data_IF_618959390938
#
_entry.id   IF_618959390938
#
_cell.length_a   1.000
_cell.length_b   1.000
_cell.length_c   1.000
_cell.angle_alpha   90.00
_cell.angle_beta   90.00
_cell.angle_gamma   90.00
#
_symmetry.space_group_name_H-M   'P 1'
#
loop_
_entity.id
_entity.type
_entity.pdbx_description
1 polymer ?
#
# COMPACT_ATOMS: atom_id res chain seq x y z
N UNK A 1 -12.97 12.79 18.87
CA UNK A 1 -12.05 12.55 17.83
C UNK A 1 -12.16 12.50 16.60
N UNK A 2 -11.55 13.41 15.68
CA UNK A 2 -11.77 13.86 14.39
C UNK A 2 -11.21 12.34 13.89
N UNK A 3 -11.98 11.52 13.02
CA UNK A 3 -12.03 10.36 12.38
C UNK A 3 -10.30 10.42 11.51
N UNK A 4 -9.84 9.38 12.70
CA UNK A 4 -8.16 9.16 11.90
C UNK A 4 -7.72 8.97 10.41
N UNK A 5 -9.07 8.25 10.11
CA UNK A 5 -9.21 7.42 8.64
C UNK A 5 -10.37 8.64 7.76
N UNK A 6 -9.81 9.00 6.65
CA UNK A 6 -11.57 9.05 5.71
C UNK A 6 -12.28 7.77 5.48
N UNK A 7 -13.24 7.59 5.57
CA UNK A 7 -14.11 6.69 5.49
C UNK A 7 -14.24 6.22 3.70
N UNK A 8 -14.12 7.52 2.95
CA UNK A 8 -14.66 7.73 1.41
C UNK A 8 -12.94 6.92 1.20
N UNK A 9 -12.08 7.47 1.62
CA UNK A 9 -10.72 6.59 1.46
C UNK A 9 -10.78 4.94 1.09
N UNK A 10 -11.12 4.89 2.58
CA UNK A 10 -11.28 3.03 2.79
C UNK A 10 -12.34 2.72 1.69
N UNK A 11 -13.30 3.28 1.30
CA UNK A 11 -14.12 2.73 0.19
C UNK A 11 -13.62 2.29 -0.90
N UNK A 12 -13.07 3.38 -1.43
CA UNK A 12 -12.78 3.33 -2.90
C UNK A 12 -11.08 2.85 -2.93
N UNK A 13 -10.58 2.53 -2.13
CA UNK A 13 -9.26 1.66 -1.65
C UNK A 13 -9.58 0.07 -1.83
N UNK A 14 -10.96 0.08 -0.96
CA UNK A 14 -11.53 -1.64 -1.49
C UNK A 14 -11.90 -1.80 -2.18
N UNK A 15 -12.75 -0.86 -2.95
CA UNK A 15 -13.54 -0.64 -4.39
C UNK A 15 -12.80 -1.48 -5.77
N UNK A 16 -11.56 -0.50 -5.35
CA UNK A 16 -10.57 -0.97 -6.49
C UNK A 16 -9.44 -2.19 -6.10
N UNK A 17 -9.27 -2.04 -5.09
CA UNK A 17 -8.82 -3.76 -4.84
C UNK A 17 -9.52 -4.83 -4.99
N UNK A 18 -11.04 -4.89 -4.83
CA UNK A 18 -11.74 -5.89 -5.04
C UNK A 18 -11.80 -6.13 -6.57
N UNK A 19 -11.62 -4.92 -7.76
CA UNK A 19 -12.07 -5.27 -9.01
C UNK A 19 -10.61 -5.76 -9.34
N UNK A 20 -9.40 -4.95 -8.77
CA UNK A 20 -8.01 -6.07 -9.22
C UNK A 20 -8.10 -7.02 -8.78
N UNK A 21 -8.31 -7.64 -7.76
CA UNK A 21 -8.57 -8.94 -7.74
C UNK A 21 -9.08 -9.86 -8.53
N UNK A 22 -10.21 -9.74 -9.16
CA UNK A 22 -11.34 -10.10 -9.64
C UNK A 22 -10.47 -10.06 -10.99
N UNK A 23 -9.70 -9.33 -11.85
CA UNK A 23 -8.93 -9.20 -12.82
C UNK A 23 -7.83 -10.52 -13.00
N UNK A 24 -7.03 -10.19 -11.29
CA UNK A 24 -5.82 -11.30 -11.48
C UNK A 24 -6.35 -12.73 -11.21
N UNK A 25 -7.36 -12.92 -10.66
CA UNK A 25 -8.13 -14.18 -10.76
C UNK A 25 -8.70 -14.77 -11.69
N UNK A 26 -9.25 -13.77 -12.81
CA UNK A 26 -9.09 -14.93 -14.27
C UNK A 26 -8.46 -14.88 -14.78
N UNK A 27 -6.87 -14.03 -14.35
CA UNK A 27 -5.41 -14.64 -15.42
C UNK A 27 -4.58 -15.49 -14.87
N UNK A 28 -5.40 -15.68 -13.43
CA UNK A 28 -4.58 -16.91 -12.51
C UNK A 28 -4.14 -18.09 -12.92
N UNK A 29 -5.37 -18.42 -13.60
CA UNK A 29 -5.77 -19.94 -14.14
C UNK A 29 -4.11 -20.15 -15.14
N UNK A 30 -3.26 -19.36 -15.66
CA UNK A 30 -2.84 -19.20 -16.54
C UNK A 30 -1.29 -18.82 -15.21
N UNK A 31 -1.41 -18.23 -14.46
CA UNK A 31 0.06 -17.93 -13.50
C UNK A 31 -0.65 -17.73 -12.33
N UNK A 32 -0.26 -18.64 -11.50
CA UNK A 32 -1.00 -18.24 -10.31
C UNK A 32 0.11 -17.13 -8.97
N UNK A 33 1.30 -16.79 -9.40
CA UNK A 33 2.20 -16.03 -8.83
C UNK A 33 1.72 -14.41 -9.30
N UNK A 34 0.36 -14.22 -9.92
CA UNK A 34 -0.05 -12.93 -10.36
C UNK A 34 -0.89 -12.42 -8.92
N UNK A 35 -1.51 -13.53 -8.39
CA UNK A 35 -2.26 -13.21 -7.29
C UNK A 35 -1.42 -13.06 -6.01
N UNK A 36 -0.43 -14.69 -6.07
CA UNK A 36 0.27 -13.84 -4.40
C UNK A 36 1.09 -12.85 -4.43
N UNK A 37 1.55 -12.54 -5.80
CA UNK A 37 2.14 -10.88 -5.65
C UNK A 37 1.47 -9.75 -5.46
N UNK A 38 0.08 -9.92 -5.81
CA UNK A 38 -1.15 -8.81 -5.35
C UNK A 38 -0.98 -9.09 -3.86
N UNK A 39 -1.64 -10.40 -3.26
CA UNK A 39 -1.68 -10.49 -1.82
C UNK A 39 -0.49 -9.99 -0.94
N UNK A 40 0.64 -10.46 -1.82
CA UNK A 40 2.11 -9.82 -0.70
C UNK A 40 2.25 -8.02 -0.95
N UNK A 41 1.52 -7.57 -1.80
CA UNK A 41 1.72 -5.79 -2.23
C UNK A 41 0.61 -5.39 -1.26
N UNK A 42 -0.61 -5.68 -1.04
CA UNK A 42 -1.83 -6.01 -0.23
C UNK A 42 -1.56 -5.30 1.64
N UNK A 43 -0.73 -6.77 1.81
CA UNK A 43 -0.58 -6.84 3.30
C UNK A 43 0.55 -5.75 3.41
N UNK A 44 1.63 -5.70 2.52
CA UNK A 44 2.60 -4.97 2.89
C UNK A 44 2.03 -2.93 2.73
N UNK A 45 0.87 -2.82 2.07
CA UNK A 45 0.22 -1.65 1.93
C UNK A 45 -0.62 -1.57 3.59
N UNK A 46 -0.74 -2.77 3.73
CA UNK A 46 -1.87 -2.42 5.09
C UNK A 46 -0.91 -2.37 6.21
N UNK A 47 0.09 -2.98 6.20
CA UNK A 47 1.55 -3.03 7.22
C UNK A 47 1.82 -1.41 7.16
N UNK A 48 2.07 -1.19 5.97
CA UNK A 48 2.52 0.97 6.18
C UNK A 48 1.67 1.73 6.66
N UNK A 49 0.46 1.70 6.58
CA UNK A 49 -0.50 2.40 6.86
C UNK A 49 -0.74 2.22 8.19
N UNK A 50 -0.47 0.87 8.83
CA UNK A 50 -0.93 0.62 10.63
C UNK A 50 0.16 1.60 10.77
N UNK A 51 1.54 1.33 10.55
CA UNK A 51 2.59 2.07 11.42
C UNK A 51 2.77 3.45 10.94
N UNK A 52 2.19 3.71 10.47
CA UNK A 52 2.07 5.30 9.95
C UNK A 52 0.78 5.51 11.13
N UNK A 53 -0.14 5.21 10.99
CA UNK A 53 -0.96 5.58 12.05
C UNK A 53 -0.52 6.03 13.55
N UNK A 54 0.39 4.35 13.80
CA UNK A 54 1.36 4.52 15.18
C UNK A 54 1.42 5.78 15.43
N UNK A 55 2.45 5.85 14.58
CA UNK A 55 3.38 6.95 14.56
C UNK A 55 2.30 8.42 14.71
N UNK A 56 1.81 8.55 14.39
CA UNK A 56 0.65 9.94 14.16
C UNK A 56 -0.08 9.75 15.28
N UNK A 57 -0.03 8.41 16.09
CA UNK A 57 -0.98 8.97 17.60
C UNK A 57 -0.10 8.88 18.42
N UNK A 58 1.87 8.74 18.32
CA UNK A 58 2.62 8.80 18.95
C UNK A 58 3.17 9.94 19.26
N UNK A 59 2.88 10.93 18.08
CA UNK A 59 3.27 12.52 18.21
C UNK A 59 2.36 13.10 18.03
N UNK A 60 1.57 13.18 18.31
CA UNK A 60 0.18 13.71 18.76
C UNK A 60 0.11 14.08 20.57
N UNK A 61 0.95 13.03 20.67
CA UNK A 61 0.77 13.31 22.49
C UNK A 61 2.10 14.05 23.14
N UNK A 62 2.88 14.65 22.34
CA UNK A 62 3.88 15.86 22.79
C UNK A 62 4.00 17.59 21.62
N UNK A 63 4.55 17.91 22.90
CA UNK A 63 4.42 19.78 22.29
C UNK A 63 5.13 19.94 20.67
N UNK A 64 4.33 21.39 20.41
CA UNK A 64 4.09 21.58 18.86
C UNK A 64 5.37 22.30 18.06
N UNK A 65 6.68 22.68 18.69
CA UNK A 65 7.85 23.72 18.10
C UNK A 65 8.60 23.02 18.35
N UNK A 66 9.33 21.92 19.21
CA UNK A 66 10.38 21.34 18.65
C UNK A 66 10.27 20.11 17.93
N UNK A 67 9.57 20.07 17.75
CA UNK A 67 8.35 18.88 16.82
C UNK A 67 9.30 18.62 15.37
N UNK A 68 9.12 19.57 14.54
CA UNK A 68 8.73 20.21 12.85
C UNK A 68 10.43 19.48 12.39
N UNK A 69 11.23 19.48 13.18
CA UNK A 69 12.80 19.45 12.46
C UNK A 69 13.32 17.66 13.12
N UNK A 70 12.60 17.32 14.08
CA UNK A 70 13.05 15.76 14.48
C UNK A 70 11.58 14.82 14.15
N UNK A 71 10.80 15.40 13.63
CA UNK A 71 9.36 14.35 13.06
C UNK A 71 9.78 14.51 11.50
N UNK A 72 10.64 15.20 11.04
CA UNK A 72 10.87 15.29 9.78
C UNK A 72 12.03 13.84 9.41
N UNK A 73 12.75 14.59 10.46
CA UNK A 73 13.65 13.02 10.82
C UNK A 73 13.57 11.89 11.02
N UNK A 74 12.48 12.05 11.82
CA UNK A 74 11.72 10.31 12.19
C UNK A 74 10.81 9.58 10.91
N UNK A 75 10.33 10.72 9.99
CA UNK A 75 9.89 10.12 9.20
C UNK A 75 10.79 10.27 7.90
N UNK A 76 11.62 10.35 7.70
CA UNK A 76 12.48 10.06 6.32
C UNK A 76 13.23 8.75 7.22
N UNK A 77 13.79 8.82 8.34
CA UNK A 77 14.35 7.18 8.51
C UNK A 77 12.90 6.07 8.81
N UNK A 78 11.84 6.73 8.65
CA UNK A 78 10.66 5.57 8.85
C UNK A 78 10.85 5.28 7.45
N UNK A 79 10.23 6.07 6.19
CA UNK A 79 10.65 5.73 4.74
C UNK A 79 11.66 4.94 4.37
N UNK A 80 12.61 5.10 5.40
CA UNK A 80 14.28 4.37 5.12
C UNK A 80 13.86 2.98 5.63
N UNK A 81 13.15 2.65 6.83
CA UNK A 81 12.89 1.75 7.57
C UNK A 81 12.07 0.73 6.52
N UNK A 82 10.72 1.07 6.12
CA UNK A 82 9.88 1.09 5.53
C UNK A 82 10.48 -0.21 4.01
N UNK A 83 11.14 0.85 3.35
CA UNK A 83 11.89 0.48 2.00
C UNK A 83 13.13 -0.98 2.19
N UNK A 84 13.48 -0.77 3.95
CA UNK A 84 14.57 -2.07 4.45
C UNK A 84 13.52 -3.20 4.45
N UNK A 85 12.40 -2.95 5.12
CA UNK A 85 11.39 -3.97 5.09
C UNK A 85 10.63 -4.97 3.67
N UNK A 86 10.48 -4.02 2.70
CA UNK A 86 10.36 -4.21 0.97
C UNK A 86 11.28 -5.17 0.92
N UNK A 87 12.83 -4.65 0.64
CA UNK A 87 14.02 -5.12 0.33
C UNK A 87 14.18 -6.21 1.08
N UNK A 88 13.67 -6.69 2.10
CA UNK A 88 13.74 -7.92 3.19
C UNK A 88 12.73 -8.79 2.60
N UNK A 89 11.33 -8.73 2.22
CA UNK A 89 10.32 -9.05 1.49
C UNK A 89 10.58 -9.94 0.36
N UNK A 90 11.14 -8.82 -0.90
CA UNK A 90 11.55 -9.36 -1.87
C UNK A 90 12.56 -10.43 -2.09
N UNK A 91 14.07 -10.09 -0.87
CA UNK A 91 14.50 -11.49 -0.53
C UNK A 91 14.04 -12.54 -0.39
N UNK A 92 12.99 -12.71 0.43
CA UNK A 92 13.26 -13.86 1.03
C UNK A 92 12.38 -14.68 -0.17
N UNK A 93 11.10 -14.12 -0.44
CA UNK A 93 11.08 -14.71 -2.07
C UNK A 93 12.03 -15.50 -3.03
N UNK A 94 13.10 -14.11 -3.16
CA UNK A 94 14.08 -14.80 -4.22
C UNK A 94 14.81 -15.83 -3.57
N UNK A 95 15.15 -15.59 -2.37
CA UNK A 95 15.67 -16.93 -1.72
C UNK A 95 15.07 -18.20 -1.24
N UNK A 96 13.73 -18.19 -1.43
CA UNK A 96 13.10 -19.42 -1.35
C UNK A 96 12.63 -19.51 -2.95
N UNK A 97 12.36 -19.10 -3.19
CA UNK A 97 12.50 -19.79 -5.07
C UNK A 97 14.35 -20.26 -5.61
N UNK A 98 15.41 -19.41 -5.42
CA UNK A 98 16.85 -20.03 -5.77
C UNK A 98 16.66 -21.39 -4.79
N UNK A 99 16.09 -21.53 -3.77
CA UNK A 99 16.45 -23.09 -2.67
C UNK A 99 15.35 -24.00 -3.51
N UNK A 100 14.28 -23.58 -3.92
CA UNK A 100 13.03 -24.97 -4.79
C UNK A 100 13.33 -25.17 -5.77
N UNK A 101 14.21 -24.85 -6.57
CA UNK A 101 14.59 -24.54 -8.31
C UNK A 101 15.64 -25.49 -7.96
N UNK A 102 16.66 -25.17 -6.91
CA UNK A 102 18.09 -26.34 -7.02
C UNK A 102 17.73 -27.61 -6.09
N UNK A 103 16.65 -28.06 -5.54
CA UNK A 103 16.37 -28.86 -4.93
C UNK A 103 14.75 -29.66 -5.14
N UNK A 104 14.28 -29.22 -5.89
CA UNK A 104 12.89 -30.20 -6.91
C UNK A 104 12.82 -29.60 -8.18
N UNK A 105 13.33 -30.26 -8.67
CA UNK A 105 13.37 -30.91 -10.31
C UNK A 105 11.87 -30.61 -11.20
N UNK A 106 11.69 -29.89 -10.47
CA UNK A 106 9.80 -29.34 -11.20
C UNK A 106 10.03 -28.11 -11.92
N UNK A 107 9.93 -28.42 -13.68
CA UNK A 107 9.84 -27.80 -14.69
C UNK A 107 8.68 -26.51 -14.51
N UNK A 108 7.80 -26.91 -13.63
CA UNK A 108 6.81 -25.95 -13.24
C UNK A 108 7.50 -24.50 -12.51
N UNK A 109 6.95 -23.46 -12.99
CA UNK A 109 7.98 -22.25 -12.04
C UNK A 109 7.12 -22.51 -10.83
N UNK A 110 6.59 -23.79 -9.98
CA UNK A 110 6.18 -23.38 -8.61
C UNK A 110 6.74 -23.21 -7.38
N UNK A 111 6.48 -21.78 -6.97
CA UNK A 111 7.30 -21.82 -5.80
C UNK A 111 8.13 -19.94 -6.47
N UNK A 112 7.58 -19.22 -6.88
CA UNK A 112 7.59 -17.92 -6.29
C UNK A 112 8.65 -16.98 -7.30
N UNK A 113 8.51 -17.55 -8.86
CA UNK A 113 9.40 -16.52 -9.81
C UNK A 113 8.94 -15.34 -9.26
N UNK A 114 9.49 -14.72 -8.78
CA UNK A 114 9.36 -13.66 -7.89
C UNK A 114 8.21 -12.78 -8.29
N UNK A 115 7.22 -12.95 -7.30
CA UNK A 115 5.77 -12.05 -7.26
C UNK A 115 6.31 -11.48 -8.70
N UNK A 116 5.35 -11.09 -9.70
CA UNK A 116 5.24 -10.31 -10.45
C UNK A 116 5.46 -9.08 -9.95
N UNK A 117 6.20 -8.19 -9.92
CA UNK A 117 6.64 -6.98 -9.37
C UNK A 117 5.73 -5.92 -9.72
N UNK A 118 4.44 -5.98 -10.94
CA UNK A 118 3.74 -5.01 -10.99
C UNK A 118 2.59 -5.46 -10.34
N UNK A 119 2.03 -6.53 -10.19
CA UNK A 119 1.30 -7.21 -9.53
C UNK A 119 1.20 -7.12 -7.79
N UNK A 120 2.82 -6.83 -7.32
CA UNK A 120 3.50 -6.53 -6.24
C UNK A 120 3.02 -5.13 -5.85
N UNK A 121 3.14 -3.81 -6.95
CA UNK A 121 3.26 -2.72 -6.75
C UNK A 121 1.94 -2.70 -7.20
N UNK A 122 0.74 -3.12 -7.43
CA UNK A 122 -0.58 -2.76 -8.16
C UNK A 122 -1.21 -2.73 -6.90
N UNK A 123 -1.21 -2.68 -5.45
CA UNK A 123 -2.14 -2.14 -4.34
C UNK A 123 -1.42 -0.73 -4.02
N UNK A 124 -0.45 -0.98 -4.18
CA UNK A 124 0.17 0.78 -3.72
C UNK A 124 0.11 1.78 -4.75
N UNK A 125 -0.13 1.58 -6.08
CA UNK A 125 -0.87 2.52 -7.11
C UNK A 125 -2.46 2.77 -7.26
N UNK A 126 -2.96 1.52 -6.46
CA UNK A 126 -4.37 1.63 -6.29
C UNK A 126 -4.64 2.95 -5.09
N UNK A 127 -4.03 2.87 -4.27
CA UNK A 127 -3.50 3.24 -2.63
C UNK A 127 -3.74 4.82 -3.01
N UNK A 128 -2.61 4.94 -3.40
CA UNK A 128 -2.38 6.28 -4.27
C UNK A 128 -3.19 6.72 -5.32
N UNK A 129 -4.33 6.09 -6.15
CA UNK A 129 -5.07 6.89 -6.97
C UNK A 129 -6.80 6.91 -5.97
N UNK A 130 -7.06 6.28 -5.08
CA UNK A 130 -7.73 6.30 -4.06
C UNK A 130 -7.70 7.47 -2.94
N UNK A 131 -6.29 7.78 -2.87
CA UNK A 131 -6.05 9.46 -2.01
C UNK A 131 -6.29 10.23 -3.23
N UNK A 132 -5.47 10.24 -4.37
CA UNK A 132 -6.17 11.17 -5.34
C UNK A 132 -7.73 11.50 -5.79
N UNK A 133 -8.28 11.05 -5.76
CA UNK A 133 -10.18 10.94 -6.15
C UNK A 133 -10.83 11.44 -4.70
N UNK A 134 -9.93 11.36 -3.33
CA UNK A 134 -10.46 11.73 -2.52
C UNK A 134 -10.33 12.79 -1.86
N UNK A 135 -8.92 13.79 -2.63
CA UNK A 135 -8.56 15.18 -2.77
C UNK A 135 -9.11 15.95 -3.55
N UNK A 136 -9.64 15.23 -4.93
CA UNK A 136 -10.06 15.96 -5.33
C UNK A 136 -12.14 16.11 -5.34
N UNK A 137 -12.70 15.01 -4.84
CA UNK A 137 -13.64 15.18 -4.30
C UNK A 137 -13.73 16.34 -3.10
N UNK A 138 -12.87 16.52 -2.50
CA UNK A 138 -13.12 17.30 -1.47
C UNK A 138 -13.03 19.05 -1.88
N UNK A 139 -12.46 18.90 -2.90
CA UNK A 139 -11.91 19.93 -3.74
C UNK A 139 -13.06 20.48 -4.76
N UNK A 140 -13.56 19.97 -4.88
CA UNK A 140 -15.03 20.01 -5.74
C UNK A 140 -15.99 20.57 -4.67
N UNK A 141 -15.97 19.69 -3.76
CA UNK A 141 -16.92 19.70 -2.35
C UNK A 141 -16.71 21.14 -1.65
N UNK A 142 -15.66 22.08 -1.84
CA UNK A 142 -15.34 23.25 -1.37
C UNK A 142 -15.38 23.93 -2.30
N UNK A 143 -15.17 23.91 -3.69
CA UNK A 143 -15.85 25.00 -4.84
C UNK A 143 -17.14 25.09 -4.24
N UNK A 144 -18.26 24.29 -4.70
CA UNK A 144 -19.42 24.40 -5.00
C UNK A 144 -19.94 25.11 -3.76
N UNK A 145 -19.43 24.72 -2.89
CA UNK A 145 -20.23 25.08 -1.41
C UNK A 145 -19.87 27.01 -1.29
N UNK A 146 -18.70 27.39 -1.75
CA UNK A 146 -18.10 28.62 -2.13
C UNK A 146 -19.19 29.52 -2.71
N UNK A 147 -19.40 28.73 -3.88
CA UNK A 147 -20.36 29.04 -4.89
C UNK A 147 -21.99 29.60 -4.49
N UNK A 148 -22.04 28.68 -3.18
CA UNK A 148 -23.38 28.64 -2.99
C UNK A 148 -23.60 29.71 -2.01
N UNK A 149 -23.25 30.04 -1.10
CA UNK A 149 -22.89 31.34 -0.59
C UNK A 149 -22.90 32.40 -1.03
N UNK A 150 -22.31 32.53 -2.15
CA UNK A 150 -22.50 33.51 -2.84
C UNK A 150 -23.78 34.10 -4.15
N UNK A 151 -24.41 33.13 -4.04
CA UNK A 151 -25.66 32.69 -5.18
C UNK A 151 -26.67 33.14 -4.26
#
# INVERSE_FOLDING_TARGET
MKNIFNKNLLIWYLLLNIFAILIYTSIAKINVSLIAGYFAGLFAVIFIVLMFLIIRKSLYKKNLEKQIKTTKTILILFIVLINILKFGIISIFIGLNYYIKNHYSLDTNIGLYPFNMITFTTPYLLFLISVVFVVIQEHIYKSNYQKGLYG
#
